data_IF_071649039676
#
_entry.id   IF_071649039676
#
_cell.length_a   1.000
_cell.length_b   1.000
_cell.length_c   1.000
_cell.angle_alpha   90.00
_cell.angle_beta   90.00
_cell.angle_gamma   90.00
#
_symmetry.space_group_name_H-M   'P 1'
#
loop_
_entity.id
_entity.type
_entity.pdbx_description
1 polymer ?
#
# COMPACT_ATOMS: atom_id res chain seq x y z
N UNK A 1 -3.69 -64.34 -26.95
CA UNK A 1 -3.63 -63.60 -28.33
C UNK A 1 -1.84 -63.97 -28.99
N UNK A 2 -1.61 -64.90 -30.21
CA UNK A 2 -0.03 -64.34 -30.58
C UNK A 2 0.94 -63.22 -31.04
N UNK A 3 1.80 -62.22 -30.69
CA UNK A 3 2.26 -61.59 -30.82
C UNK A 3 2.22 -61.85 -32.33
N UNK A 4 2.32 -62.33 -33.57
CA UNK A 4 2.24 -62.80 -34.45
C UNK A 4 0.82 -62.65 -35.40
N UNK A 5 -0.15 -62.50 -34.88
CA UNK A 5 -1.35 -61.66 -35.28
C UNK A 5 -1.00 -60.03 -35.19
N UNK A 6 -0.75 -60.01 -34.30
CA UNK A 6 -0.88 -58.12 -33.97
C UNK A 6 0.03 -57.71 -34.83
N UNK A 7 1.58 -58.30 -35.01
CA UNK A 7 2.53 -57.62 -36.42
C UNK A 7 1.47 -57.84 -37.67
N UNK A 8 0.70 -58.81 -38.10
CA UNK A 8 0.43 -59.15 -39.67
C UNK A 8 -0.79 -57.53 -40.09
N UNK A 9 -1.67 -57.57 -38.27
CA UNK A 9 -2.50 -56.73 -38.06
C UNK A 9 -2.08 -55.21 -38.64
N UNK A 10 -0.92 -54.75 -38.10
CA UNK A 10 -0.13 -53.33 -37.94
C UNK A 10 0.40 -53.51 -39.49
N UNK A 11 0.69 -54.44 -39.90
CA UNK A 11 1.35 -54.45 -41.53
C UNK A 11 0.55 -54.41 -42.55
N UNK A 12 -1.03 -54.83 -42.32
CA UNK A 12 -2.25 -55.02 -43.02
C UNK A 12 -2.63 -53.34 -42.88
N UNK A 13 -2.77 -52.90 -41.86
CA UNK A 13 -3.22 -50.83 -41.84
C UNK A 13 -2.42 -50.33 -42.25
N UNK A 14 -1.07 -50.58 -42.38
CA UNK A 14 0.41 -49.85 -43.16
C UNK A 14 -0.16 -49.42 -44.42
N UNK A 15 -0.39 -50.96 -45.01
CA UNK A 15 -0.67 -51.16 -46.36
C UNK A 15 -2.26 -50.30 -46.95
N UNK A 16 -2.92 -49.65 -46.39
CA UNK A 16 -4.42 -49.55 -46.41
C UNK A 16 -3.89 -48.15 -46.25
N UNK A 17 -2.91 -47.25 -46.31
CA UNK A 17 -3.12 -45.77 -45.59
C UNK A 17 -3.88 -45.59 -44.62
N UNK A 18 -4.39 -46.60 -43.79
CA UNK A 18 -5.47 -46.30 -42.49
C UNK A 18 -4.67 -46.12 -41.37
N UNK A 19 -4.73 -44.97 -40.29
CA UNK A 19 -3.97 -45.00 -39.16
C UNK A 19 -4.39 -45.96 -38.01
N UNK A 20 -3.27 -46.11 -37.56
CA UNK A 20 -3.17 -47.59 -36.33
C UNK A 20 -4.33 -47.33 -35.39
N UNK A 21 -5.55 -48.06 -35.24
CA UNK A 21 -6.30 -47.12 -34.56
C UNK A 21 -5.89 -47.33 -32.64
N UNK A 22 -4.69 -48.02 -32.26
CA UNK A 22 -3.96 -47.79 -30.89
C UNK A 22 -3.21 -46.56 -31.01
N UNK A 23 -2.84 -46.14 -32.37
CA UNK A 23 -2.17 -44.76 -32.37
C UNK A 23 -3.25 -43.25 -32.53
N UNK A 24 -4.23 -43.77 -32.78
CA UNK A 24 -5.51 -42.88 -32.89
C UNK A 24 -6.02 -42.73 -31.68
N UNK A 25 -6.29 -43.46 -30.73
CA UNK A 25 -6.75 -43.83 -29.43
C UNK A 25 -5.93 -42.88 -28.44
N UNK A 26 -4.52 -43.47 -28.67
CA UNK A 26 -3.40 -42.78 -28.13
C UNK A 26 -3.15 -41.29 -28.27
N UNK A 27 -3.14 -40.76 -29.46
CA UNK A 27 -3.26 -39.42 -29.81
C UNK A 27 -4.63 -38.60 -29.20
N UNK A 28 -5.76 -39.28 -29.38
CA UNK A 28 -7.27 -38.67 -28.53
C UNK A 28 -7.06 -38.65 -27.18
N UNK A 29 -6.64 -39.47 -26.50
CA UNK A 29 -6.48 -39.70 -25.30
C UNK A 29 -5.27 -38.10 -25.01
N UNK A 30 -4.47 -38.51 -25.69
CA UNK A 30 -2.94 -37.59 -25.41
C UNK A 30 -4.01 -35.70 -25.80
N UNK A 31 -4.48 -35.86 -26.56
CA UNK A 31 -5.52 -33.93 -26.90
C UNK A 31 -6.77 -34.32 -25.76
N UNK A 32 -7.47 -35.53 -25.03
CA UNK A 32 -8.25 -34.91 -24.02
C UNK A 32 -7.63 -34.68 -22.92
N UNK A 33 -6.39 -35.43 -22.26
CA UNK A 33 -5.65 -34.65 -21.43
C UNK A 33 -4.53 -33.33 -21.65
N UNK A 34 -4.52 -32.94 -22.44
CA UNK A 34 -3.86 -31.88 -23.13
C UNK A 34 -4.98 -30.93 -22.47
N UNK A 35 -6.33 -30.90 -22.94
CA UNK A 35 -7.09 -30.07 -22.93
C UNK A 35 -8.00 -29.84 -21.95
N UNK A 36 -7.73 -31.06 -20.63
CA UNK A 36 -7.72 -30.94 -19.00
C UNK A 36 -6.76 -30.57 -18.18
N UNK A 37 -5.15 -30.89 -18.66
CA UNK A 37 -4.44 -29.92 -18.35
C UNK A 37 -4.22 -28.64 -18.42
N UNK A 38 -5.14 -27.87 -19.35
CA UNK A 38 -5.25 -26.73 -19.80
C UNK A 38 -6.21 -26.02 -18.98
N UNK A 39 -7.23 -26.67 -18.84
CA UNK A 39 -8.22 -26.21 -18.15
C UNK A 39 -8.17 -26.15 -16.69
N UNK A 40 -7.46 -27.02 -16.17
CA UNK A 40 -6.91 -27.14 -14.73
C UNK A 40 -6.19 -26.05 -14.47
N UNK A 41 -5.27 -25.36 -15.40
CA UNK A 41 -3.62 -24.25 -15.14
C UNK A 41 -5.03 -23.04 -15.27
N UNK A 42 -5.63 -22.68 -16.09
CA UNK A 42 -6.69 -21.88 -16.68
C UNK A 42 -7.48 -21.67 -15.41
N UNK A 43 -7.60 -22.44 -14.90
CA UNK A 43 -8.89 -22.35 -13.34
C UNK A 43 -7.80 -21.66 -12.13
N UNK A 44 -6.52 -22.54 -11.91
CA UNK A 44 -5.62 -22.40 -10.89
C UNK A 44 -5.39 -20.75 -11.51
N UNK A 45 -4.63 -20.89 -12.58
CA UNK A 45 -4.37 -19.16 -12.80
C UNK A 45 -5.53 -18.14 -12.36
N UNK A 46 -6.97 -17.92 -12.60
CA UNK A 46 -7.67 -17.46 -12.46
C UNK A 46 -8.00 -17.15 -11.00
N UNK A 47 -7.70 -18.47 -10.30
CA UNK A 47 -8.02 -18.10 -8.98
C UNK A 47 -6.54 -17.99 -8.35
N UNK A 48 -5.69 -17.85 -8.63
CA UNK A 48 -4.64 -16.62 -8.35
C UNK A 48 -4.81 -15.19 -8.20
N UNK A 49 -5.30 -14.97 -9.44
CA UNK A 49 -5.70 -13.58 -10.02
C UNK A 49 -6.42 -12.88 -8.99
N UNK A 50 -7.50 -13.37 -9.12
CA UNK A 50 -8.64 -13.15 -8.41
C UNK A 50 -8.26 -12.91 -6.43
N UNK A 51 -7.39 -13.84 -6.32
CA UNK A 51 -6.88 -13.94 -4.49
C UNK A 51 -5.59 -12.62 -4.41
N UNK A 52 -5.10 -12.47 -5.48
CA UNK A 52 -4.34 -11.37 -5.51
C UNK A 52 -5.09 -10.32 -5.80
N UNK A 53 -5.77 -9.75 -6.49
CA UNK A 53 -7.22 -9.10 -6.64
C UNK A 53 -7.51 -8.40 -4.93
N UNK A 54 -8.09 -9.43 -4.66
CA UNK A 54 -9.10 -9.42 -3.27
C UNK A 54 -7.89 -9.06 -2.41
N UNK A 55 -6.68 -9.10 -1.63
CA UNK A 55 -5.44 -8.64 -1.11
C UNK A 55 -5.14 -7.82 -1.50
N UNK A 56 -5.00 -7.33 -3.11
CA UNK A 56 -4.84 -5.45 -2.77
C UNK A 56 -6.27 -4.53 -2.71
N UNK A 57 -7.36 -5.00 -3.00
CA UNK A 57 -8.26 -4.35 -2.57
C UNK A 57 -8.69 -4.40 -1.27
N UNK A 58 -8.01 -5.25 -0.43
CA UNK A 58 -8.41 -5.50 1.22
C UNK A 58 -7.10 -4.70 1.98
N UNK A 59 -6.09 -4.14 1.28
CA UNK A 59 -4.69 -3.88 1.86
C UNK A 59 -5.05 -2.33 2.17
N UNK A 60 -5.64 -1.71 1.75
CA UNK A 60 -5.47 0.11 1.82
C UNK A 60 -5.11 -0.10 0.83
N UNK A 61 -4.37 -0.23 0.53
CA UNK A 61 -3.39 0.41 -0.86
C UNK A 61 -3.34 1.26 -1.92
N UNK A 62 -4.89 0.63 -2.64
CA UNK A 62 -5.60 2.02 -3.47
C UNK A 62 -6.13 2.82 -2.47
N UNK A 63 -6.49 3.03 -1.64
CA UNK A 63 -6.68 4.03 -0.92
C UNK A 63 -5.90 5.20 -0.49
N UNK A 64 -4.73 4.39 -0.13
CA UNK A 64 -3.60 5.30 0.40
C UNK A 64 -3.20 6.19 -0.39
N UNK A 65 -2.76 5.59 -2.04
CA UNK A 65 -2.62 6.45 -2.50
C UNK A 65 -3.37 7.28 -3.52
N UNK A 66 -4.49 7.38 -2.89
CA UNK A 66 -5.41 8.52 -3.74
C UNK A 66 -5.04 9.61 -3.17
N UNK A 67 -4.83 10.32 -4.14
CA UNK A 67 -5.02 12.40 -4.04
C UNK A 67 -5.84 12.49 -3.03
N UNK A 68 -5.37 13.12 -1.91
CA UNK A 68 -6.38 14.02 -0.94
C UNK A 68 -6.40 14.99 -0.66
N UNK A 69 -5.28 16.07 -1.00
CA UNK A 69 -4.86 17.58 -0.63
C UNK A 69 -3.92 17.66 -1.90
N UNK A 70 -4.68 19.42 -2.56
CA UNK A 70 -3.63 19.68 -3.74
C UNK A 70 -3.39 21.25 -3.25
N UNK A 71 -1.66 21.01 -2.79
CA UNK A 71 -1.55 22.56 -2.35
C UNK A 71 -0.91 23.73 -3.26
N UNK A 72 -1.03 24.08 -3.99
CA UNK A 72 -0.84 24.67 -5.69
C UNK A 72 -0.75 23.64 -6.50
N UNK A 73 0.74 22.98 -7.03
CA UNK A 73 0.76 22.03 -7.76
C UNK A 73 0.85 20.72 -7.43
N UNK A 74 1.39 20.46 -5.90
CA UNK A 74 1.70 19.56 -5.58
C UNK A 74 0.72 18.61 -4.72
N UNK A 75 -0.08 18.16 -5.42
CA UNK A 75 -0.35 16.37 -4.59
C UNK A 75 0.01 15.64 -3.44
N UNK A 76 -0.79 15.62 -2.40
CA UNK A 76 -0.53 14.90 -1.38
C UNK A 76 -1.42 14.00 -1.11
N UNK A 77 -1.32 12.32 -0.90
CA UNK A 77 -1.87 11.04 -0.97
C UNK A 77 -2.05 11.48 0.20
N UNK A 78 -3.69 10.17 0.63
CA UNK A 78 -4.33 10.17 1.80
C UNK A 78 -3.16 9.17 2.92
N UNK A 79 -1.90 9.06 2.26
CA UNK A 79 -1.22 8.20 3.53
C UNK A 79 -0.47 9.69 4.10
N UNK A 80 0.03 10.28 2.99
CA UNK A 80 1.05 11.78 3.41
C UNK A 80 0.10 12.91 4.17
N UNK A 81 -1.09 12.95 4.02
CA UNK A 81 -2.27 13.89 4.97
C UNK A 81 -2.08 13.16 6.51
N UNK A 82 -2.47 11.52 6.54
CA UNK A 82 -3.23 11.02 6.96
C UNK A 82 -1.45 10.84 8.47
N UNK A 83 -0.56 10.65 7.88
CA UNK A 83 0.82 11.55 8.46
C UNK A 83 0.91 12.58 9.03
N UNK A 84 0.80 13.60 8.47
CA UNK A 84 0.62 14.85 8.86
C UNK A 84 -0.41 15.21 10.13
N UNK A 85 -1.32 14.58 9.85
CA UNK A 85 -2.57 14.48 10.22
C UNK A 85 -1.75 13.82 12.14
N UNK A 86 -1.78 12.86 12.08
CA UNK A 86 -1.22 12.41 13.51
C UNK A 86 0.24 12.81 14.16
N UNK A 87 1.07 13.22 13.02
CA UNK A 87 2.34 14.02 13.50
C UNK A 87 1.58 15.31 14.10
N UNK A 88 0.52 15.97 13.71
CA UNK A 88 -0.10 17.72 14.61
C UNK A 88 -0.85 16.68 16.04
N UNK A 89 -1.48 15.76 15.55
CA UNK A 89 -2.03 14.76 16.89
C UNK A 89 -1.09 14.91 17.61
N UNK A 90 -0.01 14.00 17.97
CA UNK A 90 1.23 13.99 18.28
C UNK A 90 1.82 14.91 19.32
N UNK A 91 2.39 16.41 18.08
CA UNK A 91 2.75 17.02 18.90
C UNK A 91 1.56 17.99 19.85
N UNK A 92 0.48 17.73 19.69
CA UNK A 92 -0.51 18.18 20.53
C UNK A 92 -0.35 17.50 22.40
N UNK A 93 -0.28 16.17 21.90
CA UNK A 93 -0.81 14.91 22.95
C UNK A 93 0.69 15.23 23.82
N UNK A 94 1.85 15.13 23.25
CA UNK A 94 3.14 15.71 23.86
C UNK A 94 3.54 17.06 24.37
N UNK A 95 2.50 17.76 24.53
CA UNK A 95 2.57 19.26 24.74
C UNK A 95 2.39 19.30 25.99
N UNK A 96 2.96 20.42 27.16
CA UNK A 96 3.21 20.01 28.68
C UNK A 96 1.83 20.34 28.82
N UNK A 97 0.88 21.90 28.01
CA UNK A 97 -0.13 22.17 28.33
C UNK A 97 -1.56 21.56 27.52
N UNK A 98 -1.18 19.93 27.46
CA UNK A 98 -2.19 19.17 26.73
C UNK A 98 -3.19 19.19 28.09
N UNK A 99 -3.46 19.04 29.38
CA UNK A 99 -4.04 18.83 30.26
C UNK A 99 -5.63 19.80 30.74
N UNK A 100 -4.85 21.27 30.11
CA UNK A 100 -5.19 22.76 30.27
C UNK A 100 -6.31 22.75 28.69
N UNK A 101 -5.93 21.53 27.89
CA UNK A 101 -6.77 22.04 26.50
C UNK A 101 -8.23 21.62 26.92
N UNK A 102 -8.50 20.20 27.45
CA UNK A 102 -9.43 19.37 27.33
C UNK A 102 -9.43 18.55 26.28
N UNK A 103 -8.49 18.18 26.23
CA UNK A 103 -8.48 17.30 25.07
C UNK A 103 -8.93 15.43 25.31
N UNK A 104 -10.00 15.31 25.53
CA UNK A 104 -10.01 13.27 25.64
C UNK A 104 -9.89 12.84 24.95
N UNK A 105 -8.60 11.80 24.90
CA UNK A 105 -8.68 10.87 24.11
C UNK A 105 -9.24 9.45 23.66
N UNK A 106 -9.97 9.08 24.63
CA UNK A 106 -11.11 8.52 25.28
C UNK A 106 -12.74 8.61 23.68
N UNK A 107 -12.87 10.05 23.33
CA UNK A 107 -13.45 10.69 22.72
C UNK A 107 -13.38 10.85 21.14
N UNK A 108 -14.24 10.45 20.49
CA UNK A 108 -13.87 11.24 18.99
C UNK A 108 -13.82 12.68 19.22
N UNK A 109 -12.17 12.38 18.22
CA UNK A 109 -12.05 13.53 17.87
C UNK A 109 -13.20 14.97 16.96
N UNK A 110 -13.43 14.19 16.43
CA UNK A 110 -14.99 15.42 15.50
C UNK A 110 -15.95 15.24 16.23
N UNK A 111 -15.84 15.00 17.33
CA UNK A 111 -17.18 15.50 18.48
C UNK A 111 -17.07 15.81 19.55
N UNK A 112 -15.65 16.83 19.59
CA UNK A 112 -14.93 17.77 20.49
C UNK A 112 -14.84 19.14 20.00
N UNK A 113 -15.51 20.12 20.57
CA UNK A 113 -15.03 21.60 19.90
C UNK A 113 -13.48 21.75 20.93
N UNK A 114 -12.69 22.86 20.37
CA UNK A 114 -11.65 23.30 21.21
C UNK A 114 -12.65 24.30 21.96
N UNK A 115 -11.59 23.87 23.45
CA UNK A 115 -11.96 25.25 24.75
C UNK A 115 -11.16 27.05 24.05
N UNK A 116 -12.13 27.63 24.68
CA UNK A 116 -11.26 29.22 24.56
C UNK A 116 -9.67 29.03 25.05
N UNK A 117 -9.29 28.04 26.12
CA UNK A 117 -7.85 28.01 26.42
C UNK A 117 -7.14 27.30 25.81
N UNK A 118 -7.76 26.40 24.68
CA UNK A 118 -7.18 25.44 24.07
C UNK A 118 -6.84 26.35 22.58
N UNK A 119 -7.95 26.91 22.38
CA UNK A 119 -7.41 28.24 21.04
C UNK A 119 -6.77 29.19 21.61
N UNK A 120 -6.43 29.61 22.79
CA UNK A 120 -5.78 30.39 22.71
C UNK A 120 -3.63 30.10 23.06
N UNK A 121 -3.66 28.34 23.56
CA UNK A 121 -2.16 27.81 23.66
C UNK A 121 -2.11 27.25 22.62
N UNK A 122 -2.88 27.55 21.42
CA UNK A 122 -2.68 26.57 20.17
C UNK A 122 -2.74 27.94 19.07
N UNK A 123 -2.42 29.26 19.81
CA UNK A 123 -2.82 30.55 18.75
C UNK A 123 -3.44 30.18 17.57
N UNK A 124 -5.32 29.58 18.05
CA UNK A 124 -6.11 30.00 16.73
C UNK A 124 -6.98 30.87 17.35
N UNK A 125 -7.05 31.93 16.01
CA UNK A 125 -7.55 33.45 16.01
C UNK A 125 -9.42 33.16 15.98
N UNK A 126 -9.37 31.74 15.20
CA UNK A 126 -11.08 31.77 15.02
C UNK A 126 -11.46 31.61 15.78
N UNK A 127 -12.63 32.36 15.96
CA UNK A 127 -13.54 32.70 16.80
C UNK A 127 -14.70 31.76 17.44
N UNK A 128 -15.24 30.67 15.62
CA UNK A 128 -15.71 30.13 14.99
C UNK A 128 -15.75 28.63 16.12
N UNK A 129 -16.77 27.15 16.02
CA UNK A 129 -16.80 26.69 16.73
C UNK A 129 -15.75 25.41 15.83
N UNK A 130 -14.80 25.26 16.62
CA UNK A 130 -13.46 24.72 15.35
C UNK A 130 -13.07 23.01 16.46
N UNK A 131 -14.01 21.79 15.75
CA UNK A 131 -13.46 20.67 16.65
C UNK A 131 -12.11 20.35 16.33
N UNK A 132 -11.59 19.87 17.38
CA UNK A 132 -10.26 18.89 17.66
C UNK A 132 -9.95 18.09 16.32
N UNK A 133 -10.71 17.80 15.19
CA UNK A 133 -10.73 17.00 14.06
C UNK A 133 -9.86 18.26 12.86
N UNK A 134 -11.36 19.38 12.79
CA UNK A 134 -10.74 20.06 11.80
C UNK A 134 -9.43 20.83 12.09
N UNK A 135 -9.15 21.16 13.88
CA UNK A 135 -7.94 21.78 14.02
C UNK A 135 -6.56 21.42 13.62
N UNK A 136 -6.68 19.93 13.80
CA UNK A 136 -5.45 19.65 13.38
C UNK A 136 -5.03 19.07 12.00
N UNK A 137 -6.53 18.69 11.22
CA UNK A 137 -6.32 19.10 9.99
C UNK A 137 -6.09 19.91 9.67
N UNK A 138 -6.22 21.42 9.30
CA UNK A 138 -5.93 22.51 9.00
C UNK A 138 -4.26 22.92 9.36
N UNK A 139 -3.91 22.34 10.80
CA UNK A 139 -2.33 21.81 11.28
C UNK A 139 -1.92 21.48 10.10
N UNK A 140 -2.50 20.07 9.79
CA UNK A 140 -1.42 19.11 9.11
C UNK A 140 -1.46 19.64 7.61
N UNK A 141 -2.09 20.38 7.29
CA UNK A 141 -2.30 21.19 6.20
C UNK A 141 -1.65 22.05 5.73
N UNK A 142 -0.93 22.75 7.00
CA UNK A 142 -0.35 24.41 7.26
C UNK A 142 1.21 23.58 6.82
N UNK A 143 1.80 22.39 7.94
CA UNK A 143 2.54 21.88 7.82
C UNK A 143 3.22 21.34 6.65
N UNK A 144 2.45 20.47 5.77
CA UNK A 144 2.47 20.05 4.63
C UNK A 144 2.86 21.55 3.67
N UNK A 145 2.12 22.57 3.39
CA UNK A 145 2.33 23.70 2.88
C UNK A 145 3.85 24.56 3.47
N UNK A 146 4.49 24.78 4.33
CA UNK A 146 5.33 25.06 5.14
C UNK A 146 6.48 24.25 4.52
N UNK A 147 6.51 22.87 4.78
CA UNK A 147 7.24 21.88 4.05
C UNK A 147 7.72 21.60 3.19
N UNK A 148 6.60 22.29 1.98
CA UNK A 148 6.61 22.36 0.43
C UNK A 148 7.20 23.95 -0.05
N UNK A 149 7.08 24.87 0.94
CA UNK A 149 7.37 26.27 0.63
C UNK A 149 9.16 26.12 0.92
N UNK A 150 9.31 25.85 2.04
CA UNK A 150 11.25 25.41 2.50
C UNK A 150 11.21 24.75 1.22
N UNK A 151 11.08 23.51 0.77
CA UNK A 151 11.32 22.57 -0.72
C UNK A 151 11.85 23.47 -1.57
N UNK A 152 10.80 24.37 -2.02
CA UNK A 152 10.92 25.21 -3.08
C UNK A 152 12.05 26.31 -2.95
N UNK A 153 12.08 26.90 -1.64
CA UNK A 153 13.51 27.87 -1.49
C UNK A 153 14.43 26.55 -1.60
N UNK A 154 14.94 25.84 -0.88
CA UNK A 154 15.89 25.28 -1.20
C UNK A 154 16.67 24.28 -2.54
N UNK A 155 15.63 24.15 -2.99
CA UNK A 155 15.90 24.21 -4.78
C UNK A 155 15.95 25.07 -5.76
N UNK A 156 15.28 26.41 -5.37
CA UNK A 156 15.70 27.69 -6.03
C UNK A 156 17.04 28.13 -5.43
N UNK A 157 17.48 27.96 -4.36
CA UNK A 157 19.06 27.86 -4.25
C UNK A 157 20.04 26.89 -4.46
N UNK A 158 19.60 26.10 -5.51
CA UNK A 158 20.73 25.23 -5.83
C UNK A 158 20.83 24.29 -4.39
N UNK A 159 20.51 24.26 -3.81
CA UNK A 159 20.82 23.97 -2.12
C UNK A 159 21.22 22.13 -2.50
N UNK A 160 22.74 22.08 -1.92
CA UNK A 160 23.51 20.31 -2.27
C UNK A 160 23.49 20.24 -1.05
N UNK A 161 23.03 18.60 -0.84
CA UNK A 161 23.18 17.60 0.15
C UNK A 161 24.94 17.26 0.53
N UNK A 162 24.81 17.47 1.17
CA UNK A 162 26.56 17.24 1.29
C UNK A 162 26.87 15.82 2.41
N UNK A 163 27.72 15.37 2.48
CA UNK A 163 28.13 14.01 2.51
C UNK A 163 27.81 14.05 4.05
N UNK A 164 28.00 15.06 4.95
CA UNK A 164 27.44 15.27 6.62
C UNK A 164 25.99 14.67 6.74
N UNK A 165 25.12 15.40 5.87
CA UNK A 165 23.87 15.70 5.84
C UNK A 165 23.28 13.93 5.53
N UNK A 166 24.07 13.29 4.54
CA UNK A 166 23.70 12.24 4.08
C UNK A 166 23.98 11.27 5.00
N UNK A 167 25.41 11.46 6.11
CA UNK A 167 26.01 10.69 7.55
C UNK A 167 24.93 10.71 8.17
N UNK A 168 23.82 11.68 8.47
CA UNK A 168 23.07 11.76 9.58
C UNK A 168 21.57 11.79 9.48
N UNK A 169 21.55 11.29 7.82
CA UNK A 169 19.98 10.98 7.60
C UNK A 169 19.88 9.46 7.71
N UNK A 170 21.13 8.85 7.58
CA UNK A 170 21.65 7.10 7.59
C UNK A 170 21.60 6.42 8.59
N UNK A 171 22.23 7.50 9.44
CA UNK A 171 22.07 7.08 10.93
C UNK A 171 20.46 7.35 11.59
N UNK A 172 19.74 8.43 11.07
CA UNK A 172 18.57 8.40 11.33
C UNK A 172 17.34 7.21 11.27
N UNK A 173 18.00 6.65 9.67
CA UNK A 173 16.84 5.78 8.91
C UNK A 173 17.55 4.41 10.01
N UNK A 174 18.50 4.52 10.60
CA UNK A 174 19.04 3.21 11.01
C UNK A 174 19.00 3.00 12.46
N UNK A 175 18.53 4.22 13.11
CA UNK A 175 17.54 4.11 14.20
C UNK A 175 16.24 3.65 14.22
N UNK A 176 15.45 4.13 13.44
CA UNK A 176 13.84 4.12 13.01
C UNK A 176 13.95 2.89 12.73
N UNK A 177 14.76 2.14 11.95
CA UNK A 177 15.02 0.37 11.49
C UNK A 177 15.04 -0.36 12.86
N UNK A 178 15.83 0.26 13.81
CA UNK A 178 16.00 -0.92 14.39
C UNK A 178 14.97 -0.41 15.46
N UNK A 179 14.44 0.84 16.04
CA UNK A 179 13.37 0.84 16.74
C UNK A 179 12.12 0.36 16.37
N UNK A 180 11.84 -0.07 15.08
CA UNK A 180 11.19 -0.70 14.73
C UNK A 180 11.21 -2.67 14.72
N UNK A 181 11.97 -2.73 14.27
CA UNK A 181 12.70 -4.32 14.93
C UNK A 181 12.17 -4.47 15.99
N UNK A 182 12.66 -3.61 17.24
CA UNK A 182 12.01 -3.87 18.58
C UNK A 182 10.92 -3.52 18.96
N UNK A 183 10.53 -3.26 18.58
CA UNK A 183 9.09 -2.93 18.28
C UNK A 183 7.88 -4.02 18.12
N UNK A 184 8.49 -4.40 16.88
CA UNK A 184 8.07 -5.98 16.40
C UNK A 184 7.79 -5.58 14.67
N UNK A 185 7.81 -4.25 14.37
CA UNK A 185 7.11 -3.97 12.99
C UNK A 185 7.98 -3.96 12.29
N UNK A 186 7.58 -3.61 10.97
CA UNK A 186 8.35 -3.79 9.63
C UNK A 186 8.34 -2.29 9.38
N UNK A 187 9.91 -2.07 9.15
CA UNK A 187 10.11 -0.56 9.68
C UNK A 187 9.45 -0.27 8.30
N UNK A 188 9.15 -0.29 7.30
CA UNK A 188 8.25 -0.06 6.31
C UNK A 188 6.47 0.75 6.77
N UNK A 189 6.12 0.03 7.81
CA UNK A 189 4.88 0.00 8.59
C UNK A 189 5.04 0.95 9.62
N UNK A 190 6.47 1.39 10.01
CA UNK A 190 6.53 2.14 11.08
C UNK A 190 6.83 4.07 10.79
N UNK A 191 7.53 4.24 9.21
CA UNK A 191 7.44 5.43 8.89
C UNK A 191 6.04 5.21 7.98
#
# INVERSE_FOLDING_TARGET
MSASREKKNRQAFAASGAADPKAVRAAEEKAKQRKSNILYISVAVAFVLVAAFVLIWNSAALQRSKTALTIGETKYTTAQVQYAYYAAYNDVRSSSYVSYMGLDTSKSLSSQTLSDTAKALLGVTDQGSLTWSQYLLNKAKSDLQATQSLRAAVDKENYTWTDHMQAEYDKLVDTVKSSAKTAGYYYKNYI
#
